data_IF_820585503768
#
_entry.id   IF_820585503768
#
_cell.length_a   1.000
_cell.length_b   1.000
_cell.length_c   1.000
_cell.angle_alpha   90.00
_cell.angle_beta   90.00
_cell.angle_gamma   90.00
#
_symmetry.space_group_name_H-M   'P 1'
#
loop_
_entity.id
_entity.type
_entity.pdbx_description
1 polymer ?
#
# COMPACT_ATOMS: atom_id res chain seq x y z
N UNK A 1 7.54 8.23 3.76
CA UNK A 1 6.65 8.62 2.15
C UNK A 1 7.54 9.42 1.91
N UNK A 2 7.61 8.94 0.18
CA UNK A 2 8.01 9.49 -1.47
C UNK A 2 7.56 11.05 -1.36
N UNK A 3 8.78 12.13 -0.98
CA UNK A 3 8.15 13.32 -1.27
C UNK A 3 8.87 13.44 -2.95
N UNK A 4 10.22 12.91 -3.48
CA UNK A 4 10.80 13.40 -4.88
C UNK A 4 10.49 12.24 -5.80
N UNK A 5 10.28 12.33 -6.95
CA UNK A 5 10.20 11.49 -7.86
C UNK A 5 9.01 10.54 -8.39
N UNK A 6 9.18 10.09 -9.13
CA UNK A 6 8.26 9.16 -9.59
C UNK A 6 7.01 8.53 -9.13
N UNK A 7 7.19 8.63 -7.83
CA UNK A 7 6.12 7.42 -6.42
C UNK A 7 5.81 8.12 -5.47
N UNK A 8 5.67 9.69 -5.65
CA UNK A 8 5.61 10.51 -4.51
C UNK A 8 4.01 9.99 -3.60
N UNK A 9 4.23 9.76 -2.68
CA UNK A 9 2.81 9.51 -2.08
C UNK A 9 3.25 8.17 -1.75
N UNK A 10 4.23 7.33 -2.03
CA UNK A 10 4.35 6.02 -1.59
C UNK A 10 4.64 6.05 -0.13
N UNK A 11 4.03 5.28 0.70
CA UNK A 11 4.13 5.40 2.67
C UNK A 11 4.37 4.08 2.65
N UNK A 12 5.24 3.49 3.68
CA UNK A 12 5.75 2.91 4.72
C UNK A 12 5.74 2.72 5.76
N UNK A 13 5.58 1.68 6.62
CA UNK A 13 6.22 1.59 8.10
C UNK A 13 7.38 1.70 8.56
N UNK A 14 7.79 2.38 9.43
CA UNK A 14 9.33 1.94 9.74
C UNK A 14 9.37 1.31 10.88
N UNK A 15 10.10 -0.22 10.77
CA UNK A 15 10.53 -1.05 11.72
C UNK A 15 11.54 -0.29 12.46
N UNK A 16 11.35 -1.16 14.38
CA UNK A 16 11.79 -0.53 15.17
C UNK A 16 13.72 -0.62 14.82
N UNK A 17 13.91 -1.94 14.06
CA UNK A 17 15.38 -1.92 13.95
C UNK A 17 15.85 -0.77 13.28
N UNK A 18 15.26 0.19 12.87
CA UNK A 18 15.48 1.45 12.29
C UNK A 18 15.40 2.90 12.82
N UNK A 19 15.00 2.23 14.20
CA UNK A 19 15.38 3.87 15.14
C UNK A 19 16.62 4.27 15.18
N UNK A 20 16.57 5.70 15.18
CA UNK A 20 17.86 6.30 15.03
C UNK A 20 18.57 6.19 14.29
N UNK A 21 18.27 5.52 12.76
CA UNK A 21 19.14 5.52 11.25
C UNK A 21 18.40 7.17 10.51
N UNK A 22 19.33 7.50 9.50
CA UNK A 22 19.45 8.28 8.90
C UNK A 22 18.15 8.02 7.45
N UNK A 23 17.55 8.88 7.28
CA UNK A 23 16.38 8.73 6.14
C UNK A 23 16.99 10.28 4.76
N UNK A 24 16.59 9.38 3.89
CA UNK A 24 17.41 10.37 2.61
C UNK A 24 16.35 11.57 2.65
N UNK A 25 16.87 12.30 1.93
CA UNK A 25 16.31 13.91 1.24
C UNK A 25 14.94 13.65 0.80
N UNK A 26 15.03 12.49 0.24
CA UNK A 26 13.59 11.96 -0.63
C UNK A 26 12.57 11.55 0.11
N UNK A 27 12.84 11.62 1.16
CA UNK A 27 11.18 11.08 1.71
C UNK A 27 11.37 11.74 3.42
N UNK A 28 9.59 12.02 3.33
CA UNK A 28 9.73 12.46 4.71
C UNK A 28 9.24 11.34 5.74
N UNK A 29 9.49 11.31 7.01
CA UNK A 29 8.78 10.77 8.33
C UNK A 29 7.93 11.44 8.63
N UNK A 30 6.76 10.38 8.97
CA UNK A 30 5.99 11.35 9.58
C UNK A 30 5.79 10.97 11.01
N UNK A 31 5.53 11.18 12.05
CA UNK A 31 5.51 10.95 13.10
C UNK A 31 3.96 11.19 13.96
N UNK A 32 3.08 10.33 13.91
CA UNK A 32 1.48 10.79 14.32
C UNK A 32 1.79 10.56 15.66
N UNK A 33 1.02 11.43 17.02
CA UNK A 33 0.99 11.61 18.10
C UNK A 33 -0.84 11.63 18.82
N UNK A 34 -2.03 12.06 17.60
CA UNK A 34 -3.05 11.61 17.77
C UNK A 34 -3.51 10.63 16.89
N UNK A 35 -3.19 9.81 16.22
CA UNK A 35 -3.28 9.46 15.25
C UNK A 35 -3.22 7.85 15.08
N UNK A 36 -4.21 6.64 15.05
CA UNK A 36 -3.10 5.93 14.90
C UNK A 36 -2.30 5.46 13.56
N UNK A 37 -1.00 5.00 13.87
CA UNK A 37 -0.10 4.53 12.34
C UNK A 37 -0.75 3.97 11.67
N UNK A 38 -1.29 3.10 11.95
CA UNK A 38 -1.94 1.87 10.99
C UNK A 38 -2.88 2.77 10.10
N UNK A 39 -3.87 3.07 10.76
CA UNK A 39 -4.69 4.05 10.24
C UNK A 39 -4.22 5.46 9.06
N UNK A 40 -3.45 5.90 10.00
CA UNK A 40 -2.92 6.87 8.78
C UNK A 40 -2.22 6.20 8.24
N UNK A 41 -1.28 4.94 7.82
CA UNK A 41 -0.57 4.49 6.78
C UNK A 41 -1.92 4.16 5.75
N UNK A 42 -2.94 3.58 6.20
CA UNK A 42 -3.60 2.92 4.71
C UNK A 42 -4.58 4.01 4.69
N UNK A 43 -4.86 5.43 5.26
CA UNK A 43 -5.03 6.37 4.46
C UNK A 43 -4.81 7.26 3.54
N UNK A 44 -3.16 7.32 3.98
CA UNK A 44 -2.33 7.93 3.08
C UNK A 44 -2.18 7.00 1.36
N UNK A 45 -2.53 5.65 1.58
CA UNK A 45 -2.55 4.59 0.45
C UNK A 45 -3.50 4.79 0.01
N UNK A 46 -4.47 5.43 1.04
CA UNK A 46 -6.32 5.67 -0.16
C UNK A 46 -6.22 6.22 -1.40
N UNK A 47 -6.82 6.32 -2.39
CA UNK A 47 -7.35 7.18 -4.15
C UNK A 47 -7.42 8.57 -3.22
N UNK A 48 -8.05 8.73 -2.10
CA UNK A 48 -8.38 10.04 -1.58
C UNK A 48 -7.13 10.95 -1.26
N UNK A 49 -6.11 10.65 -0.62
CA UNK A 49 -5.21 10.96 0.06
C UNK A 49 -4.09 11.14 -1.66
N UNK A 50 -4.23 10.28 -2.22
CA UNK A 50 -3.41 10.26 -3.41
C UNK A 50 -3.59 11.11 -4.86
N UNK A 51 -4.83 11.35 -4.39
CA UNK A 51 -5.49 12.48 -5.56
C UNK A 51 -5.17 13.86 -5.07
N UNK A 52 -5.03 14.18 -3.92
CA UNK A 52 -4.55 15.41 -3.39
C UNK A 52 -3.16 15.67 -3.49
N UNK A 53 -2.54 14.84 -3.47
CA UNK A 53 -0.80 14.63 -3.59
C UNK A 53 -0.29 14.92 -5.19
N UNK A 54 -1.42 14.01 -5.82
CA UNK A 54 -1.11 14.29 -7.59
C UNK A 54 -1.41 16.06 -7.51
N UNK A 55 -2.27 16.63 -7.24
CA UNK A 55 -3.25 17.86 -7.69
C UNK A 55 -2.40 18.88 -7.04
N UNK A 56 -1.01 18.45 -6.07
CA UNK A 56 -0.46 19.67 -5.22
C UNK A 56 1.00 19.25 -5.87
N UNK A 57 1.40 17.70 -6.94
CA UNK A 57 2.63 17.95 -7.59
C UNK A 57 2.65 17.88 -8.82
N UNK A 58 2.11 18.62 -9.51
CA UNK A 58 1.16 18.79 -11.30
C UNK A 58 2.61 19.82 -11.29
N UNK A 59 3.39 19.03 -11.57
CA UNK A 59 5.06 20.18 -12.04
C UNK A 59 5.58 19.72 -13.25
N UNK A 60 6.10 20.27 -14.31
CA UNK A 60 6.66 19.68 -15.18
C UNK A 60 8.54 19.54 -14.90
N UNK A 61 8.93 18.57 -14.75
CA UNK A 61 10.54 18.04 -14.64
C UNK A 61 10.22 16.64 -13.42
N UNK A 62 11.35 17.15 -12.39
CA UNK A 62 11.62 16.48 -11.88
C UNK A 62 10.39 16.96 -10.34
N UNK A 63 9.27 15.69 -10.03
CA UNK A 63 8.59 16.24 -8.97
C UNK A 63 8.88 16.02 -7.95
N UNK A 64 8.78 17.14 -7.09
CA UNK A 64 8.64 17.39 -5.82
C UNK A 64 7.57 17.67 -4.70
N UNK A 65 7.46 17.25 -3.80
CA UNK A 65 6.49 17.70 -2.73
C UNK A 65 6.76 18.60 -1.28
N UNK A 66 6.55 19.50 -0.95
CA UNK A 66 7.34 19.95 -0.20
C UNK A 66 6.74 20.03 1.35
N UNK A 67 7.06 19.85 2.13
CA UNK A 67 6.58 19.55 3.52
C UNK A 67 5.22 20.10 4.10
N UNK A 68 5.63 21.74 3.70
CA UNK A 68 3.91 22.69 3.95
C UNK A 68 2.73 21.76 3.23
N UNK A 69 2.61 21.40 1.93
CA UNK A 69 1.78 21.52 0.83
C UNK A 69 1.53 19.57 1.43
N UNK A 70 2.43 18.55 2.04
CA UNK A 70 1.87 17.69 2.35
C UNK A 70 1.56 17.76 3.60
N UNK A 71 1.69 19.06 4.90
CA UNK A 71 0.70 19.11 5.44
C UNK A 71 -0.56 19.78 5.77
N UNK A 72 -0.84 20.18 4.59
CA UNK A 72 -1.64 20.63 4.19
C UNK A 72 -3.01 19.75 3.67
N UNK A 73 -2.07 17.97 3.90
CA UNK A 73 -3.57 17.30 2.82
C UNK A 73 -4.55 16.75 3.92
N UNK A 74 -6.00 17.14 3.51
CA UNK A 74 -7.11 16.53 4.37
C UNK A 74 -7.09 15.31 4.50
N UNK A 75 -7.17 15.09 6.05
CA UNK A 75 -7.33 13.56 6.14
C UNK A 75 -8.56 13.60 7.39
N UNK A 76 -9.78 12.35 7.04
CA UNK A 76 -11.13 12.60 7.89
C UNK A 76 -10.04 11.84 9.01
N UNK A 77 -10.44 12.72 10.20
CA UNK A 77 -9.92 11.93 11.59
C UNK A 77 -10.80 11.56 12.32
N UNK A 78 -11.88 10.06 12.39
CA UNK A 78 -12.56 9.43 13.41
C UNK A 78 -11.76 9.33 14.95
N UNK A 79 -12.62 8.78 15.86
CA UNK A 79 -12.37 8.64 16.62
C UNK A 79 -11.27 7.30 17.27
N UNK A 80 -10.29 6.93 17.92
CA UNK A 80 -9.54 6.08 17.72
C UNK A 80 -10.14 4.81 17.90
N UNK A 81 -11.36 4.67 18.43
CA UNK A 81 -12.03 3.19 18.44
C UNK A 81 -12.11 2.77 17.23
N UNK A 82 -12.90 4.09 16.41
CA UNK A 82 -13.69 3.88 14.91
C UNK A 82 -12.47 3.82 13.94
N UNK A 83 -10.93 4.43 14.20
CA UNK A 83 -9.75 4.24 13.35
C UNK A 83 -9.40 2.57 13.58
N UNK A 84 -9.71 2.14 14.55
CA UNK A 84 -9.06 0.88 15.33
C UNK A 84 -9.93 -0.13 14.21
N UNK A 85 -11.56 -0.43 14.02
CA UNK A 85 -12.51 -0.72 13.71
C UNK A 85 -12.10 -0.73 11.95
N UNK A 86 -11.96 0.46 11.43
CA UNK A 86 -11.87 0.69 9.78
C UNK A 86 -10.14 -0.31 9.66
N UNK A 87 -9.38 -0.41 10.80
CA UNK A 87 -7.76 -0.93 9.85
C UNK A 87 -8.09 -2.73 10.19
N UNK A 88 -8.93 -3.34 10.93
CA UNK A 88 -9.04 -4.10 11.49
C UNK A 88 -9.99 -5.20 10.03
N UNK A 89 -10.85 -3.79 9.47
CA UNK A 89 -11.79 -4.70 8.39
C UNK A 89 -11.17 -4.53 7.16
N UNK A 90 -10.04 -3.65 6.90
CA UNK A 90 -9.26 -4.19 5.65
C UNK A 90 -8.53 -4.40 5.98
N UNK A 91 -7.84 -5.03 6.83
CA UNK A 91 -6.96 -5.98 7.11
C UNK A 91 -7.61 -7.10 6.93
N UNK A 92 -8.66 -7.71 7.43
CA UNK A 92 -9.40 -8.91 6.96
C UNK A 92 -9.98 -9.09 5.64
N UNK A 93 -10.02 -8.08 4.87
CA UNK A 93 -10.55 -7.86 3.37
C UNK A 93 -9.27 -8.06 2.85
N UNK A 94 -8.21 -7.19 3.10
CA UNK A 94 -6.69 -7.73 2.12
C UNK A 94 -6.73 -9.43 2.05
N UNK A 95 -6.36 -9.82 3.83
CA UNK A 95 -5.71 -11.25 4.04
C UNK A 95 -7.34 -12.14 3.16
N UNK A 96 -8.18 -12.10 2.98
CA UNK A 96 -9.54 -12.88 2.47
C UNK A 96 -9.56 -12.73 0.75
N UNK A 97 -8.76 -11.65 -0.12
CA UNK A 97 -8.00 -10.74 -0.90
C UNK A 97 -7.10 -11.79 -1.31
N UNK A 98 -6.08 -12.18 -0.50
CA UNK A 98 -4.61 -12.84 -0.71
C UNK A 98 -5.05 -14.08 -1.02
N UNK A 99 -5.88 -15.15 0.14
CA UNK A 99 -6.25 -16.10 0.36
C UNK A 99 -6.80 -16.67 -1.17
N UNK A 100 -8.36 -15.97 -1.48
CA UNK A 100 -8.61 -15.98 -2.79
C UNK A 100 -7.67 -16.10 -3.86
N UNK A 101 -6.86 -15.19 -3.91
CA UNK A 101 -5.71 -15.23 -5.54
C UNK A 101 -4.63 -16.45 -5.53
N UNK A 102 -4.73 -17.26 -4.13
CA UNK A 102 -3.54 -18.69 -3.65
C UNK A 102 -4.25 -19.28 -4.35
N UNK A 103 -5.41 -19.84 -4.04
CA UNK A 103 -6.53 -21.05 -3.93
C UNK A 103 -6.58 -20.95 -5.76
N UNK A 104 -7.08 -19.71 -6.45
CA UNK A 104 -6.96 -19.56 -7.94
C UNK A 104 -5.84 -19.72 -8.98
N UNK A 105 -4.76 -19.31 -8.01
CA UNK A 105 -3.16 -19.99 -8.87
C UNK A 105 -3.27 -21.17 -8.66
N UNK A 106 -3.36 -22.19 -7.70
CA UNK A 106 -3.34 -23.39 -7.02
C UNK A 106 -3.89 -24.11 -7.75
N UNK A 107 -5.41 -23.90 -7.69
CA UNK A 107 -6.76 -24.47 -9.04
C UNK A 107 -6.08 -24.44 -10.54
N UNK A 108 -5.42 -23.54 -11.16
CA UNK A 108 -4.79 -22.92 -12.51
C UNK A 108 -3.69 -24.35 -12.86
N UNK A 109 -2.83 -24.01 -11.56
CA UNK A 109 -1.80 -25.31 -11.86
C UNK A 109 -2.04 -26.42 -11.76
N UNK A 110 -2.75 -26.96 -10.60
CA UNK A 110 -3.97 -28.42 -11.06
C UNK A 110 -4.41 -28.57 -12.38
N UNK A 111 -5.05 -27.33 -12.77
CA UNK A 111 -5.69 -27.89 -14.53
C UNK A 111 -4.69 -28.56 -15.11
N UNK A 112 -3.60 -27.26 -15.04
CA UNK A 112 -2.59 -27.44 -16.10
C UNK A 112 -1.91 -28.81 -15.77
N UNK A 113 -1.71 -29.48 -15.21
CA UNK A 113 -1.03 -30.74 -14.71
C UNK A 113 -1.79 -31.51 -14.99
N UNK A 114 -3.39 -31.49 -14.95
CA UNK A 114 -3.71 -32.26 -15.18
C UNK A 114 -4.47 -32.27 -17.27
N UNK A 115 -4.26 -31.33 -17.36
CA UNK A 115 -4.34 -31.18 -18.94
C UNK A 115 -2.82 -31.65 -19.56
N UNK A 116 -2.09 -31.67 -19.03
CA UNK A 116 -0.61 -32.19 -19.56
C UNK A 116 -0.59 -33.66 -19.27
N UNK A 117 -1.13 -34.38 -18.37
CA UNK A 117 -1.02 -35.58 -18.23
C UNK A 117 -1.88 -36.43 -18.93
N UNK A 118 -2.94 -35.76 -19.48
CA UNK A 118 -4.18 -35.95 -20.70
C UNK A 118 -3.47 -36.12 -21.75
N UNK A 119 -2.49 -35.29 -22.35
CA UNK A 119 -2.04 -35.04 -23.30
C UNK A 119 -0.72 -36.19 -23.82
N UNK A 120 0.00 -36.55 -22.84
CA UNK A 120 1.31 -36.99 -22.70
C UNK A 120 0.32 -38.72 -22.77
N UNK A 121 -0.54 -39.12 -22.19
CA UNK A 121 -1.35 -40.30 -22.45
C UNK A 121 -1.90 -40.34 -23.66
N UNK A 122 -2.03 -39.64 -24.15
CA UNK A 122 -2.91 -40.09 -25.91
C UNK A 122 -1.73 -39.70 -26.72
N UNK A 123 -0.56 -39.41 -26.64
CA UNK A 123 0.41 -39.00 -27.44
C UNK A 123 1.26 -40.28 -27.04
N UNK A 124 1.02 -41.50 -26.25
CA UNK A 124 2.01 -42.71 -26.15
C UNK A 124 1.22 -44.23 -26.53
N UNK A 125 0.34 -43.96 -27.81
CA UNK A 125 -0.37 -44.70 -28.73
C UNK A 125 -0.10 -44.44 -30.06
#
# INVERSE_FOLDING_TARGET
MTIVGATIGKCGLVPERFDGMNLTENAARLTPHLVSKDYLFRLLASEFCQEQFLGKTKQVGVQKMALNRLAGTLIPLPPLAEQSRIVTRITALRSLCADLRQRLADAQTSQSHLAQALVDSTSSV
#
